data_IF_434979735718
#
_entry.id   IF_434979735718
#
_cell.length_a   1.000
_cell.length_b   1.000
_cell.length_c   1.000
_cell.angle_alpha   90.00
_cell.angle_beta   90.00
_cell.angle_gamma   90.00
#
_symmetry.space_group_name_H-M   'P 1'
#
loop_
_entity.id
_entity.type
_entity.pdbx_description
1 polymer ?
#
# COMPACT_ATOMS: atom_id res chain seq x y z
N UNK A 1 10.28 0.09 20.03
CA UNK A 1 10.09 -1.63 19.64
C UNK A 1 10.27 -2.21 20.55
N UNK A 2 10.81 -2.25 22.01
CA UNK A 2 11.03 -2.41 23.03
C UNK A 2 10.10 -3.73 24.06
N UNK A 3 8.50 -3.08 24.14
CA UNK A 3 7.44 -3.65 24.71
C UNK A 3 6.50 -4.72 24.41
N UNK A 4 6.85 -4.94 22.87
CA UNK A 4 6.41 -5.59 22.07
C UNK A 4 7.09 -7.39 22.12
N UNK A 5 8.32 -7.07 22.54
CA UNK A 5 9.22 -8.37 22.83
C UNK A 5 8.92 -9.24 23.81
N UNK A 6 8.77 -8.19 24.57
CA UNK A 6 8.03 -8.73 25.99
C UNK A 6 6.76 -9.57 26.39
N UNK A 7 6.01 -9.23 25.12
CA UNK A 7 4.11 -9.87 25.85
C UNK A 7 4.05 -11.02 25.77
N UNK A 8 3.51 -11.30 25.99
CA UNK A 8 3.22 -13.28 25.51
C UNK A 8 2.44 -13.87 24.43
N UNK A 9 3.18 -14.81 24.29
CA UNK A 9 3.00 -14.99 23.10
C UNK A 9 1.72 -15.66 22.53
N UNK A 10 0.75 -15.86 23.43
CA UNK A 10 -0.71 -15.69 23.39
C UNK A 10 -1.44 -14.31 22.63
N UNK A 11 -1.10 -13.35 23.48
CA UNK A 11 -1.47 -11.67 23.02
C UNK A 11 -1.07 -11.60 21.73
N UNK A 12 0.18 -12.12 21.22
CA UNK A 12 0.81 -11.85 19.82
C UNK A 12 -0.37 -12.66 19.18
N UNK A 13 -0.82 -13.60 18.74
CA UNK A 13 -1.58 -14.42 18.17
C UNK A 13 -2.55 -13.83 18.11
N UNK A 14 -3.30 -13.78 19.10
CA UNK A 14 -4.56 -12.92 19.56
C UNK A 14 -4.80 -11.50 18.26
N UNK A 15 -3.66 -10.63 18.34
CA UNK A 15 -3.66 -9.54 18.07
C UNK A 15 -2.97 -9.45 16.40
N UNK A 16 -2.46 -10.32 15.79
CA UNK A 16 -2.20 -11.14 14.63
C UNK A 16 -3.69 -11.43 14.16
N UNK A 17 -4.57 -12.36 14.23
CA UNK A 17 -5.90 -12.66 14.14
C UNK A 17 -6.65 -11.72 14.26
N UNK A 18 -6.67 -10.78 14.84
CA UNK A 18 -7.26 -9.01 15.09
C UNK A 18 -7.06 -8.48 13.73
N UNK A 19 -5.55 -8.51 13.51
CA UNK A 19 -5.29 -7.67 12.65
C UNK A 19 -6.40 -8.25 10.82
N UNK A 20 -5.29 -9.44 10.72
CA UNK A 20 -6.35 -10.07 9.76
C UNK A 20 -7.91 -10.28 9.48
N UNK A 21 -8.97 -10.02 10.94
CA UNK A 21 -10.26 -10.01 10.40
C UNK A 21 -10.57 -8.06 10.17
N UNK A 22 -9.35 -7.37 10.82
CA UNK A 22 -10.14 -6.25 10.26
C UNK A 22 -9.53 -5.85 9.05
N UNK A 23 -8.20 -6.43 8.32
CA UNK A 23 -7.68 -6.30 6.56
C UNK A 23 -9.04 -6.98 6.00
N UNK A 24 -9.59 -7.70 6.55
CA UNK A 24 -10.42 -8.69 5.55
C UNK A 24 -11.70 -8.08 5.83
N UNK A 25 -12.50 -7.36 6.72
CA UNK A 25 -13.45 -6.75 6.73
C UNK A 25 -13.85 -5.23 6.28
N UNK A 26 -12.71 -5.08 6.09
CA UNK A 26 -12.71 -3.67 5.49
C UNK A 26 -11.74 -3.79 4.22
N UNK A 27 -11.61 -5.22 3.62
CA UNK A 27 -11.22 -5.24 2.18
C UNK A 27 -13.00 -5.22 1.94
N UNK A 28 -13.47 -6.14 2.28
CA UNK A 28 -14.77 -6.16 1.92
C UNK A 28 -16.00 -4.91 1.78
N UNK A 29 -16.04 -4.35 2.76
CA UNK A 29 -16.55 -2.92 2.78
C UNK A 29 -15.83 -2.36 1.83
N UNK A 30 -14.57 -1.86 0.99
CA UNK A 30 -13.86 -1.12 0.42
C UNK A 30 -14.63 -1.59 -0.85
N UNK A 31 -14.49 -2.98 -1.35
CA UNK A 31 -15.09 -3.54 -2.12
C UNK A 31 -16.55 -3.33 -2.67
N UNK A 32 -17.55 -3.39 -2.02
CA UNK A 32 -19.11 -2.95 -1.33
C UNK A 32 -19.10 -1.91 -2.20
N UNK A 33 -18.22 -0.87 -1.65
CA UNK A 33 -18.21 0.37 -1.61
C UNK A 33 -17.97 0.64 -3.09
N UNK A 34 -17.06 0.70 -3.61
CA UNK A 34 -16.50 0.83 -5.31
C UNK A 34 -16.75 -0.32 -6.37
N UNK A 35 -17.94 -1.14 -5.67
CA UNK A 35 -18.72 -1.89 -7.11
C UNK A 35 -20.01 -1.77 -7.37
N UNK A 36 -20.53 -0.79 -5.44
CA UNK A 36 -21.58 -0.08 -5.39
C UNK A 36 -21.42 1.14 -6.63
N UNK A 37 -20.62 2.07 -6.53
CA UNK A 37 -19.98 3.37 -7.78
C UNK A 37 -20.57 2.33 -9.46
N UNK A 38 -19.60 1.39 -9.42
CA UNK A 38 -19.81 0.78 -10.84
C UNK A 38 -21.20 0.69 -11.46
N UNK A 39 -21.67 0.00 -10.29
CA UNK A 39 -23.59 0.15 -10.94
C UNK A 39 -24.11 1.14 -11.09
N UNK A 40 -23.81 2.39 -10.22
CA UNK A 40 -24.77 3.90 -10.34
C UNK A 40 -23.69 4.12 -11.54
N UNK A 41 -22.63 3.64 -12.42
CA UNK A 41 -21.75 4.44 -13.71
C UNK A 41 -22.90 3.99 -14.72
N UNK A 42 -22.70 2.18 -14.36
CA UNK A 42 -23.39 1.20 -15.48
C UNK A 42 -24.62 1.68 -15.62
N UNK A 43 -25.66 1.77 -15.02
CA UNK A 43 -27.08 2.04 -14.99
C UNK A 43 -27.46 3.52 -15.35
N UNK A 44 -26.93 4.19 -15.22
CA UNK A 44 -27.46 5.29 -15.58
C UNK A 44 -26.34 6.54 -16.24
N UNK A 45 -25.38 6.08 -16.27
CA UNK A 45 -23.82 6.80 -17.15
C UNK A 45 -23.60 6.39 -18.73
N UNK A 46 -23.47 5.25 -18.18
CA UNK A 46 -23.02 4.52 -19.86
C UNK A 46 -23.66 3.81 -20.56
N UNK A 47 -24.50 5.28 -21.23
CA UNK A 47 -25.47 4.78 -22.42
C UNK A 47 -24.68 5.66 -23.37
N UNK A 48 -23.69 6.28 -23.37
CA UNK A 48 -22.98 7.05 -24.31
C UNK A 48 -21.53 7.15 -24.39
N UNK A 49 -20.83 6.94 -25.54
CA UNK A 49 -19.29 7.22 -24.93
C UNK A 49 -18.72 8.17 -24.87
N UNK A 50 -19.23 9.32 -25.98
CA UNK A 50 -19.49 10.77 -25.67
C UNK A 50 -19.65 10.94 -23.98
N UNK A 51 -20.57 10.66 -23.83
CA UNK A 51 -20.71 11.15 -21.94
C UNK A 51 -19.89 10.53 -21.35
N UNK A 52 -19.51 9.45 -21.66
CA UNK A 52 -18.74 8.51 -20.80
C UNK A 52 -17.28 8.98 -20.63
N UNK A 53 -16.76 9.52 -21.62
CA UNK A 53 -15.31 10.14 -22.07
C UNK A 53 -15.52 11.29 -21.44
N UNK A 54 -16.71 11.78 -21.62
CA UNK A 54 -16.29 13.85 -21.04
C UNK A 54 -16.23 13.64 -19.31
N UNK A 55 -17.43 12.74 -18.90
CA UNK A 55 -17.54 12.32 -17.40
C UNK A 55 -16.22 11.82 -16.79
N UNK A 56 -15.47 11.08 -17.41
CA UNK A 56 -14.08 10.59 -16.55
C UNK A 56 -12.96 12.01 -16.53
N UNK A 57 -13.26 12.54 -17.82
CA UNK A 57 -12.44 13.65 -17.93
C UNK A 57 -12.65 15.07 -16.84
N UNK A 58 -14.08 15.24 -16.81
CA UNK A 58 -14.53 15.71 -15.65
C UNK A 58 -14.35 15.50 -14.27
N UNK A 59 -14.27 14.01 -14.12
CA UNK A 59 -14.15 13.33 -12.71
C UNK A 59 -12.01 13.40 -12.49
N UNK A 60 -11.70 13.20 -13.62
CA UNK A 60 -10.13 13.29 -13.68
C UNK A 60 -9.38 14.92 -13.37
N UNK A 61 -10.52 15.92 -13.87
CA UNK A 61 -9.74 17.11 -13.46
C UNK A 61 -10.16 17.67 -12.30
N UNK A 62 -11.76 17.18 -11.44
CA UNK A 62 -11.60 17.18 -10.29
C UNK A 62 -10.71 16.18 -9.44
N UNK A 63 -10.52 15.30 -9.69
CA UNK A 63 -9.12 14.96 -8.96
C UNK A 63 -7.24 15.62 -8.97
N UNK A 64 -7.57 16.26 -10.22
CA UNK A 64 -6.09 16.86 -10.55
C UNK A 64 -6.47 18.52 -10.06
N UNK A 65 -7.51 18.87 -9.86
CA UNK A 65 -7.63 20.27 -8.75
C UNK A 65 -7.52 20.08 -7.40
N UNK A 66 -7.96 18.76 -6.42
CA UNK A 66 -7.95 18.38 -5.44
C UNK A 66 -6.30 17.51 -4.59
N UNK A 67 -5.79 17.54 -6.42
CA UNK A 67 -3.55 17.36 -5.81
C UNK A 67 -4.33 16.34 -5.47
N UNK A 68 -4.80 14.99 -6.29
CA UNK A 68 -5.23 13.19 -5.90
C UNK A 68 -5.31 12.15 -7.06
N UNK A 69 -4.45 12.61 -8.03
CA UNK A 69 -4.28 11.58 -9.29
C UNK A 69 -3.42 10.59 -8.81
N UNK A 70 -2.42 10.66 -7.88
CA UNK A 70 -1.69 9.50 -6.85
C UNK A 70 -2.82 8.47 -6.69
N UNK A 71 -4.03 8.89 -6.20
CA UNK A 71 -4.90 7.90 -5.33
C UNK A 71 -5.61 6.90 -6.37
N UNK A 72 -5.20 7.12 -7.88
CA UNK A 72 -5.52 6.01 -8.76
C UNK A 72 -5.32 4.74 -8.88
N UNK A 73 -3.87 4.94 -8.45
CA UNK A 73 -2.31 4.06 -8.46
C UNK A 73 -3.03 2.99 -7.53
N UNK A 74 -2.79 1.72 -7.95
CA UNK A 74 -2.87 0.16 -7.40
C UNK A 74 -1.66 -0.51 -7.55
N UNK A 75 -1.82 -2.04 -6.85
CA UNK A 75 -0.80 -3.22 -7.48
C UNK A 75 -1.08 -3.51 -8.94
N UNK A 76 -0.25 -3.49 -9.86
CA UNK A 76 1.20 -3.72 -9.44
C UNK A 76 2.33 -3.15 -8.94
N UNK A 77 1.53 -1.85 -8.77
CA UNK A 77 2.57 -0.53 -8.54
C UNK A 77 2.88 -0.47 -6.97
N UNK A 78 2.20 -0.44 -6.21
CA UNK A 78 1.90 -0.59 -4.76
C UNK A 78 1.86 -2.41 -4.25
N UNK A 79 2.59 -2.32 -3.33
CA UNK A 79 2.48 -3.20 -2.69
C UNK A 79 3.01 -3.12 -0.74
N UNK A 80 2.54 -3.51 -0.12
CA UNK A 80 2.15 -3.21 1.15
C UNK A 80 2.18 -4.71 2.13
N UNK A 81 3.55 -4.43 3.12
CA UNK A 81 3.93 -5.57 3.87
C UNK A 81 3.07 -5.61 4.97
N UNK A 82 2.41 -6.51 5.59
CA UNK A 82 1.82 -6.87 6.61
C UNK A 82 1.88 -6.29 8.46
N UNK A 83 3.05 -5.10 8.48
CA UNK A 83 3.67 -4.16 9.46
C UNK A 83 2.31 -3.49 10.68
N UNK A 84 2.65 -4.20 11.77
CA UNK A 84 1.05 -3.56 13.36
C UNK A 84 1.31 -2.36 12.45
N UNK A 85 2.17 -1.10 12.51
CA UNK A 85 2.01 0.46 12.52
C UNK A 85 1.31 0.74 11.43
N UNK A 86 1.62 -0.13 10.35
CA UNK A 86 0.76 0.77 9.08
C UNK A 86 -0.69 0.21 9.04
N UNK A 87 -0.95 -0.90 9.78
CA UNK A 87 -2.55 -1.85 9.33
C UNK A 87 -3.46 -1.07 9.77
N UNK A 88 -3.31 0.06 10.59
CA UNK A 88 -4.90 0.74 11.35
C UNK A 88 -4.22 2.53 10.78
N UNK A 89 -2.98 2.93 9.99
CA UNK A 89 -2.87 3.98 9.82
C UNK A 89 -3.07 4.48 8.28
N UNK A 90 -4.29 5.41 7.96
CA UNK A 90 -5.30 5.69 6.61
C UNK A 90 -4.48 7.47 7.16
N UNK A 91 -3.67 7.89 5.86
CA UNK A 91 -3.64 9.62 6.06
C UNK A 91 -4.83 9.66 5.24
N UNK A 92 -5.52 10.82 5.91
CA UNK A 92 -6.86 11.48 5.11
C UNK A 92 -6.73 12.76 4.68
N UNK A 93 -7.41 13.24 3.87
CA UNK A 93 -6.99 15.07 3.06
C UNK A 93 -6.41 15.65 3.77
N UNK A 94 -7.16 15.96 5.01
CA UNK A 94 -6.38 17.31 5.67
C UNK A 94 -5.74 16.64 7.17
N UNK A 95 -5.26 15.07 6.99
CA UNK A 95 -4.75 14.57 8.53
C UNK A 95 -5.03 15.37 9.49
N UNK A 96 -6.16 15.47 10.06
CA UNK A 96 -6.55 15.51 11.27
C UNK A 96 -6.71 14.79 12.17
N UNK A 97 -6.51 15.55 13.68
CA UNK A 97 -5.99 14.96 14.75
C UNK A 97 -7.16 14.32 15.02
N UNK A 98 -7.59 13.20 15.93
CA UNK A 98 -8.46 12.36 16.52
C UNK A 98 -9.20 12.89 17.70
N UNK A 99 -8.44 13.73 17.91
CA UNK A 99 -9.08 14.70 19.38
C UNK A 99 -10.15 15.36 18.97
N UNK A 100 -10.00 16.41 17.31
CA UNK A 100 -10.66 17.03 16.92
C UNK A 100 -12.11 16.25 16.43
N UNK A 101 -12.88 15.02 17.01
CA UNK A 101 -13.73 14.36 16.31
C UNK A 101 -14.50 14.38 15.61
N UNK A 102 -15.49 15.66 15.13
CA UNK A 102 -16.28 16.19 14.65
C UNK A 102 -15.36 16.51 13.27
N UNK A 103 -14.29 17.29 13.11
CA UNK A 103 -13.26 17.59 12.52
C UNK A 103 -12.78 16.24 11.50
N UNK A 104 -11.90 15.50 12.66
CA UNK A 104 -11.81 14.38 12.11
C UNK A 104 -12.85 13.43 11.37
N UNK A 105 -14.39 13.33 11.77
CA UNK A 105 -15.24 12.53 10.81
C UNK A 105 -15.15 13.22 9.67
N UNK A 106 -15.49 14.21 9.25
CA UNK A 106 -15.98 14.76 8.32
C UNK A 106 -14.63 15.54 7.20
N UNK A 107 -13.03 14.67 7.44
CA UNK A 107 -12.18 14.87 7.06
C UNK A 107 -12.34 12.86 6.63
N UNK A 108 -12.84 12.28 7.18
CA UNK A 108 -12.50 10.65 6.78
C UNK A 108 -14.15 10.81 5.76
N UNK A 109 -15.14 11.23 5.75
CA UNK A 109 -16.26 11.26 4.94
C UNK A 109 -15.38 12.33 3.84
N UNK A 110 -15.00 13.00 3.55
CA UNK A 110 -14.65 14.15 2.80
C UNK A 110 -13.73 12.89 1.80
N UNK A 111 -12.40 12.30 2.42
CA UNK A 111 -11.18 11.45 1.53
C UNK A 111 -12.12 10.43 0.86
N UNK A 112 -12.92 9.70 1.55
CA UNK A 112 -14.10 8.07 1.45
C UNK A 112 -14.83 8.71 -0.11
N UNK A 113 -15.82 9.70 0.52
CA UNK A 113 -16.75 10.16 -0.38
C UNK A 113 -16.55 10.86 -1.30
N UNK A 114 -15.71 12.02 -1.20
CA UNK A 114 -15.41 12.65 -2.40
C UNK A 114 -13.91 12.03 -3.07
N UNK A 115 -13.14 11.81 -2.50
CA UNK A 115 -11.62 11.41 -2.90
C UNK A 115 -11.89 10.16 -3.64
N UNK A 116 -12.55 9.26 -2.89
CA UNK A 116 -12.46 7.84 -3.00
C UNK A 116 -13.58 7.71 -3.77
N UNK A 117 -14.61 8.17 -4.31
CA UNK A 117 -15.44 8.11 -5.24
C UNK A 117 -15.13 8.77 -6.53
N UNK A 118 -14.31 9.36 -6.48
CA UNK A 118 -13.93 10.11 -7.87
C UNK A 118 -12.74 9.22 -8.40
N UNK A 119 -11.67 8.14 -7.38
CA UNK A 119 -10.85 7.47 -7.94
C UNK A 119 -11.98 6.34 -8.57
N UNK A 120 -12.92 6.02 -7.88
CA UNK A 120 -13.50 4.86 -8.33
C UNK A 120 -14.35 4.73 -9.45
N UNK A 121 -15.34 6.21 -10.13
CA UNK A 121 -15.27 6.59 -10.82
C UNK A 121 -14.61 6.96 -12.62
N UNK A 122 -13.73 7.30 -12.04
CA UNK A 122 -12.45 7.06 -13.25
C UNK A 122 -11.60 6.30 -13.50
N UNK A 123 -11.58 5.34 -13.13
CA UNK A 123 -11.11 3.75 -12.78
C UNK A 123 -12.28 3.02 -13.87
N UNK A 124 -13.44 3.42 -13.36
CA UNK A 124 -14.56 2.90 -14.37
C UNK A 124 -14.64 3.38 -15.55
N UNK A 125 -14.44 4.22 -15.36
CA UNK A 125 -14.49 5.29 -16.94
C UNK A 125 -13.67 4.59 -17.99
N UNK A 126 -12.34 4.84 -17.50
CA UNK A 126 -11.19 3.98 -18.11
C UNK A 126 -11.89 2.67 -19.04
N UNK A 127 -12.15 1.57 -17.46
CA UNK A 127 -12.14 0.36 -18.23
C UNK A 127 -12.89 0.38 -18.94
N UNK A 128 -14.23 1.01 -18.75
CA UNK A 128 -15.62 1.25 -20.29
C UNK A 128 -14.83 1.50 -21.78
N UNK A 129 -13.83 2.61 -21.46
CA UNK A 129 -13.09 2.86 -22.99
C UNK A 129 -12.59 1.54 -23.41
N UNK A 130 -11.46 0.86 -22.48
CA UNK A 130 -11.21 -0.55 -22.92
C UNK A 130 -11.97 -1.45 -23.72
N UNK A 131 -13.33 -1.95 -22.89
CA UNK A 131 -14.66 -2.41 -23.27
C UNK A 131 -14.93 -2.17 -24.85
N UNK A 132 -14.99 -1.43 -25.25
CA UNK A 132 -15.41 -0.43 -26.39
C UNK A 132 -14.25 -0.75 -27.31
N UNK A 133 -13.02 -0.18 -26.89
CA UNK A 133 -12.19 -0.36 -28.29
C UNK A 133 -10.77 -1.42 -28.29
N UNK A 134 -10.54 -2.02 -27.08
CA UNK A 134 -9.78 -3.21 -27.14
C UNK A 134 -10.73 -4.53 -27.61
N UNK A 135 -10.30 -4.62 -28.94
CA UNK A 135 -11.15 -6.28 -29.43
C UNK A 135 -12.48 -6.24 -29.00
N UNK A 136 -13.68 -5.53 -29.01
CA UNK A 136 -14.78 -5.46 -29.26
C UNK A 136 -15.67 -6.79 -29.03
N UNK A 137 -15.35 -7.38 -30.24
CA UNK A 137 -15.66 -8.70 -31.07
C UNK A 137 -15.65 -9.66 -30.09
N UNK A 138 -14.55 -9.47 -29.55
CA UNK A 138 -13.71 -10.93 -29.08
C UNK A 138 -12.65 -10.88 -27.61
N UNK A 139 -13.28 -11.41 -26.94
CA UNK A 139 -13.49 -11.21 -24.97
C UNK A 139 -12.20 -11.81 -24.55
N UNK A 140 -11.97 -13.18 -25.32
CA UNK A 140 -10.32 -13.45 -25.30
C UNK A 140 -9.20 -12.82 -25.37
N UNK A 141 -9.29 -11.69 -26.62
CA UNK A 141 -8.43 -11.26 -26.99
C UNK A 141 -8.23 -9.83 -26.42
N UNK A 142 -9.69 -9.46 -25.74
CA UNK A 142 -9.68 -8.28 -25.56
C UNK A 142 -8.97 -8.49 -23.84
N UNK A 143 -9.00 -9.77 -23.31
CA UNK A 143 -8.61 -9.60 -21.68
C UNK A 143 -6.70 -10.37 -22.00
N UNK A 144 -6.25 -10.98 -23.11
CA UNK A 144 -4.97 -11.04 -23.29
C UNK A 144 -4.53 -9.79 -23.42
N UNK A 145 -5.30 -9.09 -24.26
CA UNK A 145 -4.51 -7.80 -25.27
C UNK A 145 -4.46 -6.79 -23.58
N UNK A 146 -5.31 -6.75 -23.03
CA UNK A 146 -5.32 -5.76 -21.62
C UNK A 146 -3.95 -6.28 -20.70
N UNK A 147 -4.09 -7.21 -20.87
CA UNK A 147 -2.92 -7.92 -19.44
C UNK A 147 -1.74 -7.57 -20.57
N UNK A 148 -1.22 -8.08 -21.88
CA UNK A 148 -0.45 -7.32 -22.58
C UNK A 148 0.39 -5.79 -22.43
N UNK A 149 -0.53 -5.24 -22.65
CA UNK A 149 -0.84 -3.57 -22.68
C UNK A 149 -0.55 -3.15 -21.28
N UNK A 150 -1.23 -3.45 -20.72
CA UNK A 150 -1.21 -3.54 -18.91
C UNK A 150 0.48 -3.72 -18.13
N UNK A 151 0.84 -4.86 -18.35
CA UNK A 151 2.21 -5.27 -17.97
C UNK A 151 3.39 -4.59 -18.88
N UNK A 152 3.08 -4.30 -20.02
CA UNK A 152 3.97 -3.60 -20.95
C UNK A 152 4.22 -2.29 -20.69
N UNK A 153 3.11 -0.95 -20.60
CA UNK A 153 3.20 0.16 -19.34
C UNK A 153 3.54 0.04 -18.05
N UNK A 154 3.74 -1.24 -17.68
CA UNK A 154 4.25 -1.27 -16.35
C UNK A 154 5.59 -1.78 -16.17
N UNK A 155 5.94 -2.20 -16.66
CA UNK A 155 7.29 -2.51 -17.28
C UNK A 155 7.95 -0.98 -17.54
N UNK A 156 7.80 -0.31 -18.64
CA UNK A 156 7.71 0.73 -18.98
C UNK A 156 8.13 1.93 -17.92
N UNK A 157 7.23 2.27 -17.18
CA UNK A 157 7.14 3.05 -16.00
C UNK A 157 7.95 2.76 -14.82
N UNK A 158 8.20 1.26 -14.60
CA UNK A 158 9.14 1.11 -13.54
C UNK A 158 11.00 1.19 -13.97
N UNK A 159 10.91 0.93 -15.47
CA UNK A 159 12.23 1.79 -16.09
C UNK A 159 12.25 3.67 -16.01
N UNK A 160 11.35 3.91 -16.15
CA UNK A 160 11.06 5.24 -16.40
C UNK A 160 11.23 6.01 -14.81
N UNK A 161 10.75 4.93 -14.00
CA UNK A 161 10.80 5.75 -12.52
C UNK A 161 11.87 6.25 -11.93
N UNK A 162 13.18 5.58 -12.38
CA UNK A 162 14.53 6.81 -12.00
C UNK A 162 14.63 8.22 -12.85
N UNK A 163 14.69 8.21 -14.03
CA UNK A 163 14.04 9.50 -14.80
C UNK A 163 13.48 10.33 -14.14
N UNK A 164 12.21 10.07 -13.99
CA UNK A 164 11.22 10.62 -13.10
C UNK A 164 11.01 11.11 -11.88
N UNK A 165 11.86 10.47 -11.48
CA UNK A 165 12.32 10.88 -9.64
C UNK A 165 13.56 12.07 -9.61
N UNK A 166 14.50 12.30 -10.98
CA UNK A 166 15.12 12.88 -11.38
C UNK A 166 14.74 14.41 -11.77
N UNK A 167 13.80 14.29 -12.84
CA UNK A 167 12.89 15.47 -13.05
C UNK A 167 12.31 16.13 -11.83
N UNK A 168 11.13 15.07 -11.10
CA UNK A 168 10.75 15.73 -10.32
C UNK A 168 11.35 16.57 -8.84
N UNK A 169 12.59 15.74 -8.92
CA UNK A 169 13.85 16.77 -7.73
C UNK A 169 13.95 17.66 -8.20
N UNK A 170 14.09 18.44 -9.62
CA UNK A 170 14.51 19.32 -10.68
C UNK A 170 13.77 20.66 -10.03
N UNK A 171 12.22 19.72 -10.71
CA UNK A 171 10.86 20.98 -11.00
C UNK A 171 10.51 21.71 -9.74
N UNK A 172 9.88 22.35 -9.69
CA UNK A 172 9.12 22.98 -8.69
C UNK A 172 7.46 23.39 -8.81
N UNK A 173 7.05 23.40 -7.99
CA UNK A 173 5.85 24.34 -8.09
C UNK A 173 5.17 23.44 -9.42
N UNK A 174 3.98 24.36 -9.94
CA UNK A 174 2.94 23.15 -11.00
C UNK A 174 2.91 22.49 -12.06
N UNK A 175 4.98 22.88 -12.42
CA UNK A 175 5.20 22.03 -13.82
C UNK A 175 5.71 20.99 -13.10
N UNK A 176 6.28 20.64 -12.01
CA UNK A 176 6.65 19.70 -10.48
C UNK A 176 5.39 18.47 -10.88
N UNK A 177 4.50 19.35 -10.63
CA UNK A 177 3.01 18.51 -10.07
C UNK A 177 2.65 18.02 -11.47
N UNK A 178 2.84 18.51 -12.67
CA UNK A 178 1.78 18.58 -13.76
C UNK A 178 2.66 17.28 -14.46
N UNK A 179 4.09 17.28 -14.24
CA UNK A 179 4.93 15.88 -14.62
C UNK A 179 4.99 14.70 -13.93
N UNK A 180 4.77 14.71 -12.31
CA UNK A 180 4.36 13.65 -11.82
C UNK A 180 2.90 12.97 -12.16
N UNK A 181 2.06 14.18 -12.23
CA UNK A 181 0.53 13.41 -12.60
C UNK A 181 0.52 12.65 -13.83
N UNK A 182 1.32 13.22 -14.85
CA UNK A 182 1.10 13.08 -16.32
C UNK A 182 2.03 11.45 -16.07
N UNK A 183 2.98 10.94 -15.01
CA UNK A 183 3.40 9.83 -14.98
C UNK A 183 2.93 9.03 -14.20
N UNK A 184 2.07 9.27 -13.34
CA UNK A 184 1.24 8.74 -12.29
C UNK A 184 -0.01 8.00 -13.27
N UNK A 185 -0.76 9.27 -13.96
CA UNK A 185 -1.31 8.48 -15.17
C UNK A 185 -1.44 7.79 -16.18
N UNK A 186 0.12 7.41 -16.22
CA UNK A 186 0.38 6.56 -17.21
C UNK A 186 0.65 5.17 -16.76
N UNK A 187 0.97 5.13 -15.64
CA UNK A 187 1.33 4.11 -14.40
C UNK A 187 -0.23 3.88 -14.30
N UNK A 188 -1.39 4.72 -14.07
CA UNK A 188 -2.41 4.59 -13.92
C UNK A 188 -2.94 3.23 -14.90
N UNK A 189 -2.75 3.51 -16.36
CA UNK A 189 -3.24 3.10 -17.65
C UNK A 189 -2.97 1.90 -17.94
N UNK A 190 -1.42 1.67 -17.20
CA UNK A 190 -1.05 0.06 -17.03
C UNK A 190 -1.80 -0.54 -15.57
N UNK A 191 -2.15 -0.10 -14.99
CA UNK A 191 -3.10 -0.85 -14.00
C UNK A 191 -4.56 -1.09 -14.12
N UNK A 192 -4.99 -0.50 -14.86
CA UNK A 192 -6.47 -0.84 -14.87
C UNK A 192 -6.23 -1.81 -16.08
N UNK A 193 -5.60 -1.59 -17.14
CA UNK A 193 -5.14 -2.70 -17.95
C UNK A 193 -5.19 -4.40 -17.36
N UNK A 194 -3.79 -4.37 -16.21
CA UNK A 194 -3.40 -5.47 -15.32
C UNK A 194 -4.68 -5.51 -15.16
N UNK A 195 -5.49 -5.05 -13.70
CA UNK A 195 -6.69 -5.53 -13.41
C UNK A 195 -8.12 -6.30 -14.27
N UNK A 196 -8.26 -5.29 -15.16
CA UNK A 196 -9.33 -5.80 -16.62
C UNK A 196 -8.52 -6.93 -17.12
N UNK A 197 -7.63 -6.87 -17.47
CA UNK A 197 -7.13 -8.23 -18.16
C UNK A 197 -7.38 -9.34 -17.21
N UNK A 198 -6.76 -9.16 -15.93
CA UNK A 198 -7.32 -10.40 -14.96
C UNK A 198 -8.13 -10.47 -14.65
N UNK A 199 -9.06 -9.83 -14.55
CA UNK A 199 -10.42 -10.10 -13.85
C UNK A 199 -11.06 -10.37 -15.31
N UNK A 200 -11.48 -10.56 -16.68
CA UNK A 200 -11.93 -11.10 -17.80
C UNK A 200 -11.26 -12.20 -17.70
N UNK A 201 -9.76 -12.63 -17.45
CA UNK A 201 -8.99 -14.30 -17.67
C UNK A 201 -9.54 -15.13 -16.19
N UNK A 202 -10.22 -14.41 -15.46
CA UNK A 202 -10.99 -15.40 -13.84
C UNK A 202 -11.85 -15.95 -14.83
N UNK A 203 -13.08 -14.86 -15.41
CA UNK A 203 -14.53 -15.21 -15.97
C UNK A 203 -14.29 -16.08 -16.96
N UNK A 204 -13.41 -15.49 -17.92
CA UNK A 204 -13.13 -16.57 -19.07
C UNK A 204 -12.64 -17.91 -18.93
N UNK A 205 -11.30 -18.26 -18.26
CA UNK A 205 -10.94 -19.10 -18.20
C UNK A 205 -10.93 -20.15 -16.83
N UNK A 206 -11.25 -19.03 -15.35
CA UNK A 206 -11.38 -20.11 -14.00
C UNK A 206 -12.69 -20.43 -13.74
N UNK A 207 -12.71 -21.95 -13.81
CA UNK A 207 -13.59 -22.55 -13.68
C UNK A 207 -15.03 -22.06 -14.26
N UNK A 208 -15.12 -21.99 -15.52
CA UNK A 208 -16.14 -20.85 -16.04
C UNK A 208 -17.61 -21.64 -15.98
N UNK A 209 -17.52 -23.05 -15.79
CA UNK A 209 -19.19 -23.67 -15.64
C UNK A 209 -18.68 -23.94 -13.62
N UNK A 210 -18.36 -23.53 -12.54
CA UNK A 210 -18.45 -23.75 -11.49
C UNK A 210 -18.44 -22.09 -11.10
N UNK A 211 -18.86 -21.06 -11.05
CA UNK A 211 -18.45 -19.89 -11.03
C UNK A 211 -18.35 -19.67 -9.44
N UNK A 212 -19.14 -20.54 -8.19
CA UNK A 212 -19.17 -20.41 -7.12
C UNK A 212 -17.72 -20.76 -6.42
N UNK A 213 -17.22 -21.85 -6.87
CA UNK A 213 -15.82 -22.23 -6.42
C UNK A 213 -15.03 -21.51 -7.16
N UNK A 214 -15.07 -21.16 -8.08
CA UNK A 214 -14.15 -19.95 -8.73
C UNK A 214 -14.03 -18.52 -7.62
N UNK A 215 -15.21 -18.17 -7.65
CA UNK A 215 -14.97 -16.91 -6.21
C UNK A 215 -14.95 -17.28 -5.31
N UNK A 216 -14.85 -18.50 -4.71
CA UNK A 216 -14.15 -18.86 -2.99
C UNK A 216 -12.60 -18.89 -2.99
N UNK A 217 -12.41 -19.57 -4.22
CA UNK A 217 -11.02 -19.90 -4.46
C UNK A 217 -9.89 -18.20 -4.32
N UNK A 218 -10.53 -17.88 -5.32
CA UNK A 218 -10.24 -16.88 -6.00
C UNK A 218 -10.11 -15.42 -4.56
N UNK A 219 -11.41 -14.96 -3.84
CA UNK A 219 -11.61 -14.45 -2.43
C UNK A 219 -10.91 -15.53 -1.59
N UNK A 220 -11.06 -16.27 -0.76
CA UNK A 220 -10.89 -16.77 0.32
C UNK A 220 -9.23 -17.25 0.08
N UNK A 221 -8.55 -18.31 -0.79
CA UNK A 221 -7.67 -18.84 -1.46
C UNK A 221 -6.57 -17.57 -1.67
N UNK A 222 -6.65 -16.78 -2.33
CA UNK A 222 -6.00 -15.61 -2.48
C UNK A 222 -5.73 -14.89 -1.35
N UNK A 223 -6.64 -14.26 -0.63
CA UNK A 223 -7.02 -13.72 0.50
C UNK A 223 -5.56 -14.76 1.69
N UNK A 224 -5.87 -15.60 1.91
CA UNK A 224 -5.21 -16.59 2.59
C UNK A 224 -3.59 -16.65 2.14
N UNK A 225 -3.24 -16.98 1.13
CA UNK A 225 -1.99 -16.57 0.39
C UNK A 225 -1.52 -15.33 0.42
N UNK A 226 -2.53 -14.32 0.15
CA UNK A 226 -1.92 -12.93 1.04
C UNK A 226 -1.12 -12.68 2.15
N UNK A 227 -2.62 -13.29 3.21
CA UNK A 227 -1.71 -13.31 4.48
C UNK A 227 -0.47 -14.39 5.57
N UNK A 228 -0.22 -15.17 4.24
CA UNK A 228 0.70 -16.18 4.42
C UNK A 228 2.01 -15.53 3.95
N UNK A 229 2.10 -14.79 2.68
CA UNK A 229 3.13 -14.21 2.39
C UNK A 229 3.33 -12.20 3.27
N UNK A 230 2.45 -12.20 4.05
CA UNK A 230 2.57 -10.90 4.83
C UNK A 230 2.07 -9.62 4.27
N UNK A 231 1.34 -9.50 3.24
CA UNK A 231 1.20 -8.48 2.42
C UNK A 231 -0.17 -8.54 2.24
N UNK A 232 -1.16 -9.27 2.69
CA UNK A 232 -2.54 -8.65 2.77
C UNK A 232 -3.07 -7.26 2.80
N UNK A 233 -2.81 -6.43 3.93
CA UNK A 233 -2.73 -4.89 3.82
C UNK A 233 -3.12 -3.87 2.69
N UNK A 234 -2.13 -5.12 1.09
CA UNK A 234 -1.97 -4.54 -0.42
C UNK A 234 -3.79 -4.50 -0.77
N UNK A 235 -4.65 -5.36 -0.32
CA UNK A 235 -5.96 -5.35 -0.84
C UNK A 235 -6.69 -4.03 -0.43
N UNK A 236 -6.30 -3.26 0.35
CA UNK A 236 -6.90 -1.91 1.19
C UNK A 236 -6.49 -0.61 0.49
N UNK A 237 -7.95 0.24 0.51
CA UNK A 237 -7.42 1.74 -0.40
C UNK A 237 -7.02 2.23 1.08
N UNK A 238 -5.74 3.01 0.75
CA UNK A 238 -4.66 3.44 1.81
C UNK A 238 -4.75 4.88 2.37
N UNK A 239 -6.20 5.45 2.11
CA UNK A 239 -6.53 6.70 2.80
C UNK A 239 -6.39 7.47 1.39
N UNK A 240 -6.00 8.95 1.17
CA UNK A 240 -5.54 10.23 0.63
C UNK A 240 -4.49 10.40 0.65
N UNK A 241 -3.66 10.65 -0.63
CA UNK A 241 -2.41 10.86 -0.81
C UNK A 241 -2.60 12.70 -1.60
N UNK A 242 -1.42 13.13 -0.92
CA UNK A 242 -1.38 14.34 -1.92
C UNK A 242 -0.51 14.42 -2.63
N UNK A 243 -0.77 14.82 -4.14
CA UNK A 243 0.32 15.01 -5.49
C UNK A 243 0.85 15.99 -5.22
N UNK A 244 2.72 15.46 -5.63
CA UNK A 244 3.59 16.22 -5.63
C UNK A 244 4.13 16.72 -4.06
N UNK A 245 3.64 16.08 -3.15
CA UNK A 245 4.22 16.54 -1.74
C UNK A 245 5.56 16.08 -1.13
N UNK A 246 5.98 15.27 -1.76
CA UNK A 246 7.35 14.18 -0.64
C UNK A 246 8.20 14.44 -1.91
N UNK A 247 9.42 15.35 -0.99
CA UNK A 247 10.64 15.93 -1.54
C UNK A 247 11.59 15.01 -2.21
N UNK A 248 12.55 15.50 -2.77
CA UNK A 248 13.13 14.74 -3.43
C UNK A 248 12.83 13.96 -4.82
N UNK A 249 11.81 14.50 -5.36
CA UNK A 249 11.34 13.40 -6.42
C UNK A 249 10.66 11.54 -5.97
N UNK A 250 10.67 11.71 -4.30
CA UNK A 250 9.85 10.37 -4.00
C UNK A 250 8.71 10.40 -4.12
N UNK A 251 7.58 11.47 -5.08
CA UNK A 251 6.30 11.71 -4.54
C UNK A 251 6.03 10.75 -5.75
N UNK A 252 7.05 10.33 -7.08
CA UNK A 252 6.94 9.54 -8.08
C UNK A 252 7.33 8.29 -7.84
N UNK A 253 8.08 7.78 -6.70
CA UNK A 253 8.39 6.48 -6.11
C UNK A 253 7.12 5.77 -6.22
N UNK A 254 7.21 4.30 -6.94
CA UNK A 254 6.38 3.15 -6.80
C UNK A 254 6.48 2.23 -5.42
N UNK A 255 6.04 2.28 -3.85
CA UNK A 255 6.10 1.48 -3.29
C UNK A 255 5.91 0.22 -3.54
N UNK A 256 6.98 -0.37 -4.28
CA UNK A 256 6.87 -1.43 -4.45
C UNK A 256 8.45 -2.40 -3.89
N UNK A 257 8.34 -2.47 -2.89
CA UNK A 257 10.09 -2.63 -2.02
C UNK A 257 9.08 -3.85 -1.25
N UNK A 258 8.69 -4.83 -1.82
CA UNK A 258 8.05 -6.03 -1.16
C UNK A 258 9.33 -6.92 -0.57
N UNK A 259 10.54 -7.43 -1.75
CA UNK A 259 11.46 -8.14 -1.50
C UNK A 259 12.72 -7.80 -0.66
N UNK A 260 12.67 -6.21 -1.25
CA UNK A 260 14.04 -5.72 -0.41
C UNK A 260 13.96 -5.15 1.29
N UNK A 261 12.18 -4.85 1.82
CA UNK A 261 11.86 -4.82 2.77
C UNK A 261 11.81 -6.07 3.65
N UNK A 262 11.26 -7.16 3.02
CA UNK A 262 11.69 -8.42 3.48
C UNK A 262 12.82 -9.28 4.05
N UNK A 263 13.84 -8.96 3.28
CA UNK A 263 15.02 -9.14 3.54
C UNK A 263 15.53 -8.69 4.39
N UNK A 264 15.22 -6.94 4.47
CA UNK A 264 15.84 -6.33 5.73
C UNK A 264 14.91 -6.33 7.02
N UNK A 265 14.25 -6.28 6.94
CA UNK A 265 13.54 -7.17 8.50
C UNK A 265 13.83 -8.44 8.82
N UNK A 266 14.26 -9.36 7.94
CA UNK A 266 14.94 -11.03 8.11
C UNK A 266 16.47 -10.68 8.59
N UNK A 267 16.99 -9.64 8.17
CA UNK A 267 18.39 -9.23 9.00
C UNK A 267 18.54 -8.65 10.18
N UNK A 268 17.66 -8.07 10.11
CA UNK A 268 17.16 -7.46 11.75
C UNK A 268 17.01 -8.30 12.95
N UNK A 269 16.09 -8.95 12.19
CA UNK A 269 15.44 -10.09 13.14
C UNK A 269 17.11 -11.03 13.55
N UNK A 270 17.49 -11.38 12.66
CA UNK A 270 18.93 -12.55 13.09
C UNK A 270 20.02 -11.54 13.65
N UNK A 271 20.11 -10.33 13.18
CA UNK A 271 21.13 -9.26 14.29
C UNK A 271 20.45 -9.42 15.47
N UNK A 272 19.20 -9.25 16.03
CA UNK A 272 18.79 -9.18 17.06
C UNK A 272 18.34 -10.40 18.43
N UNK A 273 18.48 -11.36 17.47
CA UNK A 273 18.93 -12.48 18.04
C UNK A 273 20.29 -12.49 18.58
N UNK A 274 21.36 -12.54 17.49
CA UNK A 274 22.78 -12.53 17.66
C UNK A 274 23.52 -11.61 18.69
N UNK A 275 22.48 -10.59 19.00
CA UNK A 275 22.78 -9.67 20.48
C UNK A 275 22.22 -10.19 21.46
N UNK A 276 21.24 -10.95 21.07
CA UNK A 276 20.60 -11.57 22.68
C UNK A 276 21.38 -12.48 22.75
N UNK A 277 21.70 -13.23 22.23
CA UNK A 277 22.59 -14.43 22.23
C UNK A 277 23.84 -14.11 23.50
N UNK A 278 24.92 -12.78 22.86
CA UNK A 278 25.98 -12.27 23.48
C UNK A 278 25.73 -11.59 24.45
N UNK A 279 24.33 -11.19 24.80
CA UNK A 279 24.40 -10.75 26.35
C UNK A 279 24.10 -12.11 27.13
N UNK A 280 23.01 -12.59 26.45
CA UNK A 280 22.73 -13.93 27.54
C UNK A 280 24.16 -14.57 27.93
N UNK A 281 25.24 -14.97 26.93
CA UNK A 281 26.82 -15.50 27.26
C UNK A 281 27.35 -14.19 28.33
N UNK A 282 27.53 -13.03 28.19
CA UNK A 282 27.85 -12.34 28.94
C UNK A 282 27.64 -12.43 30.63
N UNK A 283 25.99 -12.76 30.29
CA UNK A 283 25.63 -12.75 31.65
C UNK A 283 25.59 -14.48 32.49
N UNK A 284 26.39 -14.73 31.76
CA UNK A 284 26.39 -16.73 32.19
C UNK A 284 28.02 -16.85 32.65
N UNK A 285 28.72 -16.07 32.13
CA UNK A 285 30.12 -15.39 32.90
C UNK A 285 30.55 -14.65 33.74
N UNK A 286 29.44 -14.22 33.95
CA UNK A 286 29.47 -12.97 35.16
C UNK A 286 29.27 -13.95 37.23
N UNK A 287 28.74 -15.25 36.81
CA UNK A 287 28.48 -15.74 38.41
C UNK A 287 29.61 -17.62 37.97
N UNK A 288 30.16 -16.89 38.14
CA UNK A 288 31.59 -18.31 38.80
C UNK A 288 32.04 -17.59 39.86
N UNK A 289 31.30 -17.82 41.54
CA UNK A 289 31.64 -17.47 42.46
C UNK A 289 32.98 -18.36 42.84
N UNK A 290 34.15 -18.27 42.43
CA UNK A 290 35.17 -18.51 43.00
C UNK A 290 35.49 -18.06 44.39
N UNK A 291 35.08 -18.77 45.30
CA UNK A 291 35.21 -18.08 47.00
C UNK A 291 36.75 -18.09 47.57
N UNK A 292 37.64 -17.28 47.06
CA UNK A 292 38.41 -17.56 47.56
C UNK A 292 39.26 -15.73 48.53
N UNK A 293 39.05 -15.99 49.79
CA UNK A 293 39.45 -14.99 50.96
C UNK A 293 41.08 -14.42 50.69
N UNK A 294 40.63 -13.22 50.56
CA UNK A 294 41.18 -12.36 51.33
C UNK A 294 42.59 -10.57 50.71
N UNK A 295 41.46 -9.67 51.18
CA UNK A 295 42.70 -8.34 51.43
C UNK A 295 42.30 -7.46 50.77
N UNK A 296 41.97 -6.43 51.75
CA UNK A 296 42.07 -4.67 52.10
C UNK A 296 41.91 -3.69 50.45
N UNK A 297 41.59 -2.83 50.75
CA UNK A 297 41.41 -1.44 50.73
C UNK A 297 41.98 -0.98 49.08
N UNK A 298 40.94 0.03 48.64
CA UNK A 298 41.47 1.32 47.93
C UNK A 298 39.86 1.72 47.13
N UNK A 299 40.15 3.51 47.75
CA UNK A 299 39.34 4.11 47.28
C UNK A 299 39.50 4.10 45.57
N UNK A 300 38.05 4.71 44.50
CA UNK A 300 38.07 6.11 44.07
C UNK A 300 37.21 5.83 42.95
N UNK A 301 35.60 6.65 42.71
CA UNK A 301 35.37 7.45 41.91
C UNK A 301 33.86 6.40 40.94
N UNK A 302 33.01 7.71 40.46
CA UNK A 302 31.68 7.51 39.41
C UNK A 302 31.98 7.34 38.34
N UNK A 303 31.45 6.47 37.60
CA UNK A 303 31.78 6.34 36.00
C UNK A 303 30.07 6.84 35.47
N UNK A 304 29.85 7.94 35.09
CA UNK A 304 28.61 8.64 34.24
C UNK A 304 28.52 7.81 33.19
N UNK A 305 27.82 6.75 32.73
CA UNK A 305 28.13 6.90 30.97
C UNK A 305 26.28 7.05 30.42
N UNK A 306 26.84 8.13 30.14
CA UNK A 306 25.68 8.80 28.54
C UNK A 306 25.09 7.87 28.21
N UNK A 307 23.57 7.18 28.21
CA UNK A 307 22.91 6.56 26.80
C UNK A 307 22.89 7.61 25.82
N UNK A 308 23.88 7.58 24.86
CA UNK A 308 23.39 8.12 23.59
C UNK A 308 22.27 7.60 22.99
N UNK A 309 21.02 8.34 22.89
CA UNK A 309 19.82 7.88 22.41
C UNK A 309 20.02 8.07 20.72
N UNK A 310 20.55 7.23 20.07
CA UNK A 310 20.02 7.14 18.30
C UNK A 310 18.75 7.69 18.16
N UNK A 311 18.81 8.29 17.20
CA UNK A 311 17.21 9.01 16.69
C UNK A 311 17.36 7.73 15.46
N UNK A 312 16.37 7.45 15.65
CA UNK A 312 15.33 6.73 14.50
C UNK A 312 14.62 8.06 13.54
N UNK A 313 15.37 8.08 12.54
CA UNK A 313 15.03 8.72 11.07
C UNK A 313 13.66 7.78 10.87
N UNK A 314 12.42 8.68 10.87
CA UNK A 314 10.91 8.06 10.23
C UNK A 314 11.17 8.41 8.75
N UNK A 315 12.13 9.04 8.31
CA UNK A 315 11.87 9.75 6.98
C UNK A 315 12.65 8.31 5.89
N UNK A 316 12.89 7.26 5.71
CA UNK A 316 12.87 6.11 4.95
C UNK A 316 11.47 5.15 4.45
N UNK A 317 10.60 6.06 4.81
CA UNK A 317 8.88 5.17 4.84
C UNK A 317 8.02 5.84 3.82
N UNK A 318 8.53 6.53 3.69
CA UNK A 318 7.89 7.42 2.05
C UNK A 318 8.18 6.98 0.74
#
# INVERSE_FOLDING_TARGET
MNKWAKSDARKRVLYRLIRILYTHSFGVACITHWRGGWIIIDAYLATHIWITTCLMCLLLAGLAILRSVRNLIATPMIILIDRPICVFQFPTRYNVNTRDWSLYLLDCAFSVGVVGTLVVFVWRGVWILFDIYLFPGNPKYSAVGSLAIGYLIVAVTFCLQPLMRYVCARLQGLIRLIAADAFLLLSFLGTVNVWRGIWNALDLWLLPDNLELSCWITHVGCFVFLVLLNCSNTILVRGVYIDAEEEEGKCVVFPCHYLRLFFKIEREKKQARRQKLLVGSQDFDGHCDVNGKDGENGAFLPHNTTTATIATDADSLA
#
